data_IF_133737023788
#
_entry.id   IF_133737023788
#
_cell.length_a   1.000
_cell.length_b   1.000
_cell.length_c   1.000
_cell.angle_alpha   90.00
_cell.angle_beta   90.00
_cell.angle_gamma   90.00
#
_symmetry.space_group_name_H-M   'P 1'
#
loop_
_entity.id
_entity.type
_entity.pdbx_description
1 polymer ?
#
# COMPACT_ATOMS: atom_id res chain seq x y z
N UNK A 1 -12.33 16.90 -17.28
CA UNK A 1 -13.44 17.09 -15.88
C UNK A 1 -12.04 16.10 -14.74
N UNK A 2 -11.45 16.85 -14.30
CA UNK A 2 -10.94 16.33 -12.82
C UNK A 2 -11.53 15.96 -11.83
N UNK A 3 -11.70 14.67 -11.67
CA UNK A 3 -12.96 14.15 -10.00
C UNK A 3 -11.81 14.36 -9.25
N UNK A 4 -12.11 15.47 -8.52
CA UNK A 4 -11.24 15.74 -7.41
C UNK A 4 -11.60 14.07 -6.39
N UNK A 5 -10.83 13.28 -6.40
CA UNK A 5 -10.81 12.30 -5.21
C UNK A 5 -10.06 12.32 -4.14
N UNK A 6 -10.66 12.46 -3.17
CA UNK A 6 -9.65 13.21 -2.41
C UNK A 6 -8.93 11.64 -2.08
N UNK A 7 -7.37 12.00 -1.19
CA UNK A 7 -7.07 11.02 -0.75
C UNK A 7 -7.62 9.94 0.62
N UNK A 8 -7.32 8.70 0.11
CA UNK A 8 -8.24 7.99 1.45
C UNK A 8 -7.07 7.89 2.65
N UNK A 9 -7.84 7.88 3.62
CA UNK A 9 -6.63 7.87 4.94
C UNK A 9 -5.51 7.18 4.98
N UNK A 10 -5.60 5.99 4.46
CA UNK A 10 -4.13 5.27 3.91
C UNK A 10 -3.14 6.04 3.04
N UNK A 11 -3.61 6.68 1.52
CA UNK A 11 -2.95 7.04 0.77
C UNK A 11 -2.26 8.38 1.42
N UNK A 12 -3.20 8.88 2.47
CA UNK A 12 -2.33 10.38 3.71
C UNK A 12 -1.43 9.87 4.22
N UNK A 13 -1.44 9.04 4.90
CA UNK A 13 -0.90 8.38 5.87
C UNK A 13 0.19 7.84 4.98
N UNK A 14 0.24 7.39 3.84
CA UNK A 14 1.64 7.01 3.39
C UNK A 14 2.21 8.30 2.25
N UNK A 15 1.12 9.06 2.05
CA UNK A 15 2.32 10.84 1.72
C UNK A 15 3.05 11.14 2.61
N UNK A 16 2.67 11.19 3.72
CA UNK A 16 3.01 11.39 5.39
C UNK A 16 4.38 11.03 5.80
N UNK A 17 4.40 9.48 5.59
CA UNK A 17 5.31 8.49 5.67
C UNK A 17 6.55 8.54 4.35
N UNK A 18 6.26 9.09 3.07
CA UNK A 18 7.15 9.16 2.13
C UNK A 18 8.27 10.72 2.51
N UNK A 19 6.93 11.68 2.66
CA UNK A 19 7.71 13.16 2.78
C UNK A 19 8.56 12.75 4.36
N UNK A 20 8.09 12.58 5.50
CA UNK A 20 9.24 12.18 6.61
C UNK A 20 10.30 11.77 6.52
N UNK A 21 10.41 10.22 5.43
CA UNK A 21 11.45 9.50 5.18
C UNK A 21 12.77 10.43 4.21
N UNK A 22 11.93 11.06 3.52
CA UNK A 22 12.63 11.71 2.50
C UNK A 22 13.43 13.29 2.95
N UNK A 23 12.85 14.20 3.90
CA UNK A 23 13.37 15.17 4.73
C UNK A 23 14.30 14.69 5.76
N UNK A 24 13.96 13.36 6.38
CA UNK A 24 15.13 13.09 7.08
C UNK A 24 15.97 12.31 6.80
N UNK A 25 16.13 11.93 5.38
CA UNK A 25 17.35 11.50 4.41
C UNK A 25 17.72 12.99 3.89
N UNK A 26 17.06 14.08 3.80
CA UNK A 26 17.62 15.41 3.09
C UNK A 26 17.93 15.43 1.63
N UNK A 27 16.96 14.77 1.57
CA UNK A 27 16.43 14.66 -0.10
C UNK A 27 16.01 15.70 -0.89
N UNK A 28 16.22 16.51 -1.68
CA UNK A 28 16.11 17.38 -2.15
C UNK A 28 14.59 17.37 -2.78
N UNK A 29 13.01 18.11 -2.18
CA UNK A 29 12.49 18.06 -2.42
C UNK A 29 11.40 18.30 -4.34
N UNK A 30 13.04 18.64 -5.16
CA UNK A 30 12.60 19.51 -6.57
C UNK A 30 13.30 17.88 -7.46
N UNK A 31 14.02 17.30 -6.76
CA UNK A 31 14.17 15.72 -7.26
C UNK A 31 13.09 15.07 -7.40
N UNK A 32 12.25 15.03 -5.84
CA UNK A 32 10.97 14.13 -6.00
C UNK A 32 9.84 14.93 -7.01
N UNK A 33 9.79 16.04 -7.01
CA UNK A 33 9.27 16.79 -8.10
C UNK A 33 9.36 16.61 -9.56
N UNK A 34 10.67 16.10 -10.22
CA UNK A 34 10.65 15.95 -11.25
C UNK A 34 10.18 14.44 -11.38
N UNK A 35 10.63 13.42 -10.76
CA UNK A 35 10.51 11.54 -10.37
C UNK A 35 8.70 12.19 -10.89
N UNK A 36 7.91 12.93 -10.11
CA UNK A 36 6.54 13.17 -10.29
C UNK A 36 5.88 13.41 -11.68
N UNK A 37 6.90 14.38 -12.02
CA UNK A 37 6.53 14.73 -13.46
C UNK A 37 6.80 13.77 -14.96
N UNK A 38 8.32 13.29 -14.40
CA UNK A 38 7.94 12.09 -15.18
C UNK A 38 6.94 10.81 -15.68
N UNK A 39 6.42 10.54 -14.53
CA UNK A 39 5.18 10.11 -14.16
C UNK A 39 3.88 10.41 -14.75
N UNK A 40 3.77 12.02 -14.51
CA UNK A 40 2.58 12.59 -14.91
C UNK A 40 2.71 12.88 -16.69
N UNK A 41 3.93 13.08 -17.32
CA UNK A 41 4.44 13.42 -18.79
C UNK A 41 3.93 12.14 -19.57
N UNK A 42 3.88 10.83 -18.78
CA UNK A 42 3.61 9.78 -19.42
C UNK A 42 2.94 8.91 -18.90
N UNK A 43 1.74 9.27 -18.28
CA UNK A 43 0.66 8.85 -17.28
C UNK A 43 0.10 7.68 -18.82
N UNK A 44 -0.41 8.40 -19.73
CA UNK A 44 -1.38 7.83 -20.40
C UNK A 44 -0.44 6.42 -21.38
N UNK A 45 0.81 6.27 -21.19
CA UNK A 45 1.42 5.44 -22.12
C UNK A 45 0.70 3.90 -21.57
N UNK A 46 1.16 3.05 -21.84
CA UNK A 46 0.66 1.66 -21.63
C UNK A 46 1.42 1.23 -20.10
N UNK A 47 1.52 0.56 -19.12
CA UNK A 47 2.27 0.45 -18.18
C UNK A 47 3.15 1.53 -17.34
N UNK A 48 2.44 2.73 -17.63
CA UNK A 48 3.10 3.80 -17.05
C UNK A 48 3.65 3.28 -15.27
N UNK A 49 3.15 2.97 -14.61
CA UNK A 49 3.37 2.66 -13.26
C UNK A 49 4.60 1.71 -13.53
N UNK A 50 4.78 0.77 -13.98
CA UNK A 50 5.88 -0.11 -14.13
C UNK A 50 6.81 0.68 -14.70
N UNK A 51 6.66 1.44 -15.43
CA UNK A 51 8.21 1.97 -16.42
C UNK A 51 8.40 3.11 -15.39
N UNK A 52 7.25 3.77 -14.43
CA UNK A 52 7.63 4.54 -13.52
C UNK A 52 9.09 4.10 -12.45
N UNK A 53 8.44 2.88 -11.76
CA UNK A 53 9.87 2.18 -10.98
C UNK A 53 10.36 1.85 -11.90
N UNK A 54 11.02 1.23 -13.12
CA UNK A 54 11.45 1.07 -13.97
C UNK A 54 12.45 2.37 -13.71
N UNK A 55 12.00 3.57 -14.33
CA UNK A 55 13.03 4.94 -14.17
C UNK A 55 13.09 5.34 -12.76
N UNK A 56 12.64 4.99 -11.83
CA UNK A 56 13.43 5.30 -10.28
C UNK A 56 14.35 4.24 -10.28
N UNK A 57 14.27 2.94 -10.62
CA UNK A 57 15.81 2.05 -10.67
C UNK A 57 16.85 2.46 -11.38
N UNK A 58 16.57 3.37 -12.30
CA UNK A 58 17.40 3.70 -13.43
C UNK A 58 18.38 5.00 -12.88
N UNK A 59 17.27 6.12 -12.36
CA UNK A 59 17.91 6.91 -11.54
C UNK A 59 18.85 6.38 -10.24
N UNK A 60 18.32 5.30 -9.46
CA UNK A 60 19.23 4.71 -8.41
C UNK A 60 20.60 4.42 -9.06
N UNK A 61 20.46 3.66 -9.89
CA UNK A 61 21.94 2.62 -10.51
C UNK A 61 22.59 3.72 -11.30
N UNK A 62 22.02 5.06 -12.10
CA UNK A 62 23.34 5.25 -12.58
C UNK A 62 23.18 6.76 -12.56
N UNK A 63 22.38 7.22 -11.01
CA UNK A 63 22.87 8.69 -10.70
C UNK A 63 23.89 9.34 -10.51
N UNK A 64 24.86 8.45 -10.04
CA UNK A 64 26.28 8.84 -10.22
C UNK A 64 26.96 9.60 -11.67
N UNK A 65 26.24 8.84 -12.86
CA UNK A 65 26.30 9.74 -14.03
C UNK A 65 25.84 10.90 -14.57
N UNK A 66 24.48 11.18 -13.80
CA UNK A 66 23.66 12.16 -14.17
C UNK A 66 23.35 13.22 -13.48
N UNK A 67 23.95 12.72 -12.21
CA UNK A 67 24.20 14.05 -11.16
C UNK A 67 25.56 14.24 -10.98
N UNK A 68 25.72 15.88 -10.78
CA UNK A 68 26.62 17.00 -10.89
C UNK A 68 27.30 16.85 -9.47
N UNK A 69 26.59 15.96 -8.49
CA UNK A 69 27.30 15.88 -7.43
C UNK A 69 26.87 14.79 -6.91
N UNK A 70 27.65 14.14 -5.60
CA UNK A 70 27.99 13.16 -5.27
C UNK A 70 26.36 12.93 -4.69
N UNK A 71 26.14 13.77 -3.72
CA UNK A 71 24.73 14.30 -3.18
C UNK A 71 23.62 13.72 -4.13
N UNK A 72 23.46 13.41 -4.84
CA UNK A 72 22.13 13.41 -6.24
C UNK A 72 22.02 12.34 -6.22
N UNK A 73 23.08 10.94 -6.20
CA UNK A 73 22.72 9.62 -6.18
C UNK A 73 21.77 9.46 -5.22
N UNK A 74 22.83 10.02 -3.46
CA UNK A 74 21.46 9.40 -2.31
C UNK A 74 20.21 9.83 -2.59
N UNK A 75 19.79 10.88 -3.13
CA UNK A 75 18.27 11.22 -3.13
C UNK A 75 18.15 10.25 -3.97
N UNK A 76 18.27 9.70 -5.22
CA UNK A 76 17.83 8.72 -6.07
C UNK A 76 17.57 7.18 -5.43
N UNK A 77 18.33 7.09 -4.31
CA UNK A 77 18.47 5.59 -4.06
C UNK A 77 17.40 5.33 -3.05
N UNK A 78 17.36 6.90 -2.18
CA UNK A 78 16.21 6.74 -0.82
C UNK A 78 14.19 7.44 -1.85
N UNK A 79 14.94 8.09 -3.10
CA UNK A 79 13.44 7.93 -3.27
C UNK A 79 13.24 6.55 -4.24
N UNK A 80 14.13 5.92 -4.83
CA UNK A 80 13.82 4.60 -5.08
C UNK A 80 13.19 3.56 -4.01
N UNK A 81 14.13 3.58 -2.80
CA UNK A 81 13.64 2.46 -2.31
C UNK A 81 12.37 3.19 -1.54
N UNK A 82 12.39 4.35 -0.69
CA UNK A 82 10.96 4.99 -0.43
C UNK A 82 9.37 4.42 -1.09
N UNK A 83 9.88 5.42 -2.52
CA UNK A 83 8.66 4.78 -3.31
C UNK A 83 8.39 3.53 -3.37
N UNK A 84 9.39 2.22 -3.93
CA UNK A 84 9.20 1.29 -3.83
C UNK A 84 8.20 0.42 -2.99
N UNK A 85 8.76 0.64 -1.98
CA UNK A 85 8.07 0.42 -0.52
C UNK A 85 6.96 1.08 -0.29
N UNK A 86 6.47 2.26 -0.40
CA UNK A 86 5.30 2.46 -0.64
C UNK A 86 4.21 2.97 -1.72
N UNK A 87 4.40 2.93 -2.90
CA UNK A 87 3.62 2.67 -3.83
C UNK A 87 3.88 1.55 -4.95
N UNK A 88 4.34 0.93 -4.43
CA UNK A 88 4.22 -0.65 -5.40
C UNK A 88 2.93 -1.13 -5.41
N UNK A 89 1.81 -1.36 -4.07
CA UNK A 89 0.68 -1.49 -4.68
C UNK A 89 -0.28 -0.61 -5.40
N UNK A 90 -0.05 0.58 -5.78
CA UNK A 90 -0.53 1.62 -6.52
C UNK A 90 0.10 1.47 -8.18
N UNK A 91 0.75 0.21 -8.92
CA UNK A 91 1.26 0.07 -9.55
C UNK A 91 0.39 0.59 -11.37
N UNK A 92 -0.78 -0.28 -10.77
CA UNK A 92 -1.82 -0.35 -11.64
C UNK A 92 -2.43 1.27 -11.06
N UNK A 93 -2.59 1.96 -10.76
CA UNK A 93 -3.30 3.02 -10.30
C UNK A 93 -2.05 4.30 -10.18
N UNK A 94 -2.29 4.75 -11.48
CA UNK A 94 -1.09 5.65 -11.78
C UNK A 94 -2.08 7.06 -11.29
N UNK A 95 -3.38 7.48 -10.98
CA UNK A 95 -3.93 8.66 -10.35
C UNK A 95 -3.47 8.78 -9.02
N UNK A 96 -3.68 7.65 -8.37
CA UNK A 96 -3.46 7.49 -7.16
C UNK A 96 -2.12 8.35 -6.85
N UNK A 97 -0.90 7.38 -7.44
CA UNK A 97 0.48 7.57 -7.33
C UNK A 97 0.90 9.47 -7.27
N UNK A 98 0.11 9.55 -8.28
CA UNK A 98 0.65 11.52 -8.46
C UNK A 98 -0.23 11.74 -7.28
N UNK A 99 -1.40 11.77 -6.77
CA UNK A 99 -1.86 12.53 -5.75
C UNK A 99 -1.17 11.90 -4.74
N UNK A 100 -0.97 11.10 -4.79
CA UNK A 100 0.30 10.94 -3.14
C UNK A 100 1.45 11.60 -3.24
N UNK A 101 2.07 11.62 -4.57
CA UNK A 101 3.37 12.23 -4.44
C UNK A 101 3.32 13.23 -4.57
N UNK A 102 1.94 14.21 -5.40
CA UNK A 102 1.63 15.55 -5.23
C UNK A 102 1.32 16.11 -3.75
N UNK A 103 1.26 15.41 -2.84
CA UNK A 103 0.63 15.81 -1.21
C UNK A 103 2.27 15.29 -0.69
N UNK A 104 2.89 14.50 -0.78
CA UNK A 104 4.34 13.97 -0.27
C UNK A 104 4.80 15.40 -0.60
N UNK A 105 5.48 15.98 -1.83
CA UNK A 105 6.02 17.10 -2.25
C UNK A 105 5.61 18.58 -1.19
N UNK A 106 4.69 18.75 -0.81
CA UNK A 106 3.65 19.60 -0.05
C UNK A 106 3.84 19.46 1.55
N UNK A 107 4.07 18.34 2.12
CA UNK A 107 4.48 17.64 2.92
C UNK A 107 5.52 18.07 3.70
N UNK A 108 6.80 17.13 2.06
CA UNK A 108 8.07 17.95 2.60
C UNK A 108 8.50 18.97 2.88
N UNK A 109 7.87 20.30 2.29
CA UNK A 109 8.14 21.93 2.46
C UNK A 109 8.23 22.05 3.68
N UNK A 110 6.50 21.23 3.94
CA UNK A 110 6.33 21.96 5.43
C UNK A 110 7.15 21.47 6.86
N UNK A 111 7.59 20.26 6.43
CA UNK A 111 8.43 19.64 7.51
C UNK A 111 9.92 19.71 7.41
N UNK A 112 10.61 20.23 6.40
CA UNK A 112 11.45 20.77 6.42
C UNK A 112 11.53 22.68 7.33
N UNK A 113 10.63 22.84 6.89
CA UNK A 113 10.17 24.17 7.71
C UNK A 113 9.81 24.33 8.79
N UNK A 114 9.12 23.27 9.91
CA UNK A 114 8.39 23.27 10.53
C UNK A 114 9.57 23.06 11.74
N UNK A 115 10.39 22.17 12.06
CA UNK A 115 11.32 21.40 12.47
C UNK A 115 10.68 19.95 12.72
N UNK A 116 11.33 19.68 13.72
CA UNK A 116 11.13 18.03 14.18
C UNK A 116 9.91 18.13 15.08
N UNK A 117 8.32 18.53 14.34
CA UNK A 117 7.16 17.73 14.35
C UNK A 117 7.58 16.39 15.09
N UNK A 118 6.83 16.51 16.46
CA UNK A 118 6.84 14.71 16.90
C UNK A 118 6.47 13.82 16.22
N UNK A 119 7.72 12.54 16.22
CA UNK A 119 7.84 11.16 15.85
C UNK A 119 5.78 10.77 15.45
N UNK A 120 5.25 11.55 14.30
CA UNK A 120 4.39 10.32 13.81
C UNK A 120 4.86 9.23 13.73
N UNK A 121 4.65 8.47 14.08
CA UNK A 121 5.14 6.62 13.97
C UNK A 121 4.24 6.72 12.61
N UNK A 122 5.99 6.22 11.90
CA UNK A 122 5.57 5.59 10.58
C UNK A 122 4.74 4.56 10.52
N UNK A 123 3.56 4.48 9.92
CA UNK A 123 2.68 3.35 9.92
C UNK A 123 3.56 2.21 9.33
N UNK A 124 3.66 1.26 10.47
CA UNK A 124 4.21 -0.25 10.70
C UNK A 124 3.37 -0.69 9.03
N UNK A 125 3.97 0.16 7.53
CA UNK A 125 3.63 -0.45 6.24
C UNK A 125 3.83 -2.20 6.36
N UNK A 126 2.92 -2.66 6.59
CA UNK A 126 3.06 -4.13 6.13
C UNK A 126 2.49 -4.03 4.63
N UNK A 127 3.52 -3.84 3.34
CA UNK A 127 2.40 -2.79 2.81
C UNK A 127 2.42 -3.59 1.31
N UNK A 128 1.97 -4.96 1.31
CA UNK A 128 1.49 -5.62 0.07
C UNK A 128 -0.10 -6.20 0.63
N UNK A 129 -0.19 -6.73 2.01
CA UNK A 129 -1.29 -6.85 2.29
C UNK A 129 -2.01 -6.35 2.60
N UNK A 130 -2.12 -4.68 3.04
CA UNK A 130 -3.14 -3.89 3.65
C UNK A 130 -3.73 -3.22 2.41
N UNK A 131 -2.68 -2.89 1.44
CA UNK A 131 -3.49 -2.32 0.15
C UNK A 131 -4.42 -3.62 -0.75
N UNK A 132 -3.96 -4.63 -0.64
CA UNK A 132 -4.72 -5.49 -1.52
C UNK A 132 -5.97 -6.01 -0.58
N UNK A 133 -5.78 -5.91 0.76
CA UNK A 133 -6.91 -6.10 1.51
C UNK A 133 -8.06 -4.66 1.17
N UNK A 134 -7.31 -3.80 1.29
CA UNK A 134 -8.31 -2.33 1.15
C UNK A 134 -8.86 -2.28 -0.46
N UNK A 135 -8.15 -2.54 -1.16
CA UNK A 135 -8.76 -2.70 -2.82
C UNK A 135 -9.81 -3.21 -3.05
N UNK A 136 -9.64 -4.42 -2.24
CA UNK A 136 -10.85 -5.68 -2.37
C UNK A 136 -11.98 -5.20 -1.28
N UNK A 137 -11.77 -4.65 0.14
CA UNK A 137 -12.97 -4.01 0.77
C UNK A 137 -13.29 -2.91 0.13
N UNK A 138 -12.55 -2.32 -0.48
CA UNK A 138 -13.60 -1.11 -1.23
C UNK A 138 -14.29 -1.01 -2.52
N UNK A 139 -14.33 -2.03 -2.82
CA UNK A 139 -14.66 -2.28 -4.09
C UNK A 139 -16.09 -3.17 -3.96
N UNK A 140 -16.03 -3.76 -3.32
CA UNK A 140 -17.74 -4.79 -2.23
C UNK A 140 -17.87 -4.55 -0.52
N UNK A 141 -18.78 -3.58 -0.80
CA UNK A 141 -19.64 -3.87 0.41
C UNK A 141 -19.84 -5.20 1.14
N UNK A 142 -19.63 -5.11 2.32
CA UNK A 142 -19.92 -6.55 3.03
C UNK A 142 -21.05 -6.12 4.35
N UNK A 143 -21.73 -7.04 4.33
CA UNK A 143 -22.53 -7.41 4.99
C UNK A 143 -22.53 -8.59 5.92
N UNK A 144 -22.81 -8.42 7.68
CA UNK A 144 -23.37 -9.49 8.36
C UNK A 144 -24.01 -10.62 7.62
N UNK A 145 -23.43 -11.85 8.06
CA UNK A 145 -24.07 -12.51 7.45
C UNK A 145 -24.37 -13.44 6.18
N UNK A 146 -23.43 -12.66 5.11
CA UNK A 146 -22.83 -12.43 3.82
C UNK A 146 -22.18 -14.20 3.78
N UNK A 147 -21.82 -14.52 3.17
CA UNK A 147 -21.60 -15.88 2.78
C UNK A 147 -20.58 -15.48 1.48
N UNK A 148 -19.31 -16.03 1.99
CA UNK A 148 -18.35 -16.13 0.79
C UNK A 148 -17.46 -17.25 0.81
N UNK A 149 -16.47 -17.27 -0.44
CA UNK A 149 -16.07 -18.52 -0.35
C UNK A 149 -14.36 -18.24 -0.05
N UNK A 150 -13.87 -19.10 0.68
CA UNK A 150 -12.79 -19.11 1.33
C UNK A 150 -11.77 -20.51 1.61
N UNK A 151 -10.45 -20.21 1.25
CA UNK A 151 -9.38 -21.37 1.32
C UNK A 151 -8.73 -21.66 2.82
N UNK A 152 -9.01 -22.57 3.39
CA UNK A 152 -8.16 -22.47 4.14
C UNK A 152 -6.82 -22.89 4.19
N UNK A 153 -5.96 -22.32 4.49
CA UNK A 153 -4.53 -22.04 4.63
C UNK A 153 -3.45 -22.29 5.38
N UNK A 154 -4.21 -22.75 6.79
CA UNK A 154 -3.53 -23.35 8.16
C UNK A 154 -4.69 -23.56 9.09
N UNK A 155 -4.16 -24.55 10.03
CA UNK A 155 -4.86 -25.30 11.07
C UNK A 155 -4.03 -25.84 12.22
N UNK A 156 -4.25 -25.08 13.42
CA UNK A 156 -3.57 -24.84 14.50
C UNK A 156 -4.20 -25.49 15.25
N UNK A 157 -4.64 -26.83 15.93
CA UNK A 157 -6.17 -27.39 16.94
C UNK A 157 -7.11 -26.78 16.41
N UNK A 158 -7.97 -26.51 17.28
CA UNK A 158 -9.03 -25.86 17.01
C UNK A 158 -9.24 -24.13 16.65
N UNK A 159 -7.89 -23.82 16.22
CA UNK A 159 -8.01 -22.41 15.42
C UNK A 159 -7.71 -22.86 13.04
N UNK A 160 -8.40 -21.98 12.67
CA UNK A 160 -8.67 -22.54 11.46
C UNK A 160 -8.12 -20.74 10.96
N UNK A 161 -7.03 -20.62 9.94
CA UNK A 161 -6.88 -19.71 9.64
C UNK A 161 -7.68 -20.09 7.69
N UNK A 162 -8.25 -18.93 7.77
CA UNK A 162 -9.37 -19.03 6.21
C UNK A 162 -8.59 -17.54 5.62
N UNK A 163 -8.21 -17.40 3.82
CA UNK A 163 -7.91 -17.01 3.17
C UNK A 163 -9.40 -16.47 2.14
N UNK A 164 -9.86 -15.59 2.13
CA UNK A 164 -10.88 -14.94 1.55
C UNK A 164 -10.66 -14.01 0.64
N UNK A 165 -11.45 -13.94 -1.20
CA UNK A 165 -11.17 -12.96 -2.12
C UNK A 165 -9.55 -13.07 -2.09
N UNK A 166 -8.68 -14.34 -1.67
CA UNK A 166 -7.20 -14.38 -2.20
C UNK A 166 -6.48 -13.60 -0.91
N UNK A 167 -6.42 -12.34 -0.64
CA UNK A 167 -5.69 -11.66 0.31
C UNK A 167 -6.46 -11.59 2.02
N UNK A 168 -7.94 -11.57 2.19
CA UNK A 168 -8.15 -11.45 3.28
C UNK A 168 -7.98 -12.48 4.76
N UNK A 169 -6.73 -12.57 5.32
CA UNK A 169 -6.53 -13.67 6.25
C UNK A 169 -6.68 -13.83 7.54
N UNK A 170 -7.74 -14.61 7.89
CA UNK A 170 -8.73 -14.36 9.14
C UNK A 170 -8.45 -15.19 9.78
N UNK A 171 -7.76 -15.61 11.13
CA UNK A 171 -7.91 -16.92 11.69
C UNK A 171 -9.13 -16.38 12.87
N UNK A 172 -10.12 -17.85 13.21
CA UNK A 172 -10.88 -18.32 13.78
C UNK A 172 -10.81 -19.59 14.79
N UNK A 173 -11.49 -19.71 15.88
CA UNK A 173 -11.65 -20.69 16.58
C UNK A 173 -12.65 -21.56 16.07
N UNK A 174 -12.31 -22.79 15.77
CA UNK A 174 -13.63 -23.37 15.08
C UNK A 174 -13.36 -24.70 15.84
N UNK A 175 -14.11 -25.26 17.24
CA UNK A 175 -14.23 -26.20 18.37
C UNK A 175 -14.51 -27.40 17.36
N UNK A 176 -15.56 -27.10 16.52
CA UNK A 176 -16.39 -28.25 16.15
C UNK A 176 -16.07 -28.51 14.65
N UNK A 177 -15.28 -27.78 13.91
CA UNK A 177 -15.48 -27.83 12.07
C UNK A 177 -14.05 -28.05 12.20
N UNK A 178 -12.57 -28.01 12.84
CA UNK A 178 -11.50 -27.67 12.42
C UNK A 178 -11.06 -28.98 12.73
N UNK A 179 -11.28 -30.27 12.86
CA UNK A 179 -11.14 -31.56 13.01
C UNK A 179 -11.32 -31.87 11.55
N UNK A 180 -12.54 -31.69 10.62
CA UNK A 180 -12.90 -31.84 9.73
C UNK A 180 -12.41 -31.28 8.40
N UNK A 181 -11.53 -30.09 9.05
CA UNK A 181 -11.07 -29.23 7.27
C UNK A 181 -9.75 -29.75 7.06
N UNK A 182 -9.51 -29.60 6.06
CA UNK A 182 -7.98 -30.01 5.19
C UNK A 182 -7.35 -28.45 5.17
N UNK A 183 -6.02 -28.24 4.61
CA UNK A 183 -5.19 -27.44 4.22
C UNK A 183 -5.30 -27.32 2.71
N UNK A 184 -5.83 -25.85 2.29
CA UNK A 184 -5.86 -25.49 0.58
C UNK A 184 -7.15 -26.41 0.54
N UNK A 185 -8.12 -27.09 1.38
CA UNK A 185 -9.83 -26.73 1.05
C UNK A 185 -10.31 -25.54 1.17
N UNK A 186 -11.47 -25.21 -0.14
CA UNK A 186 -12.51 -24.71 -0.48
C UNK A 186 -13.39 -24.75 0.59
N UNK A 187 -13.92 -23.72 1.04
CA UNK A 187 -14.97 -24.11 1.90
C UNK A 187 -16.26 -22.32 1.88
N UNK A 188 -17.13 -22.62 2.51
CA UNK A 188 -17.65 -21.33 2.55
C UNK A 188 -17.75 -21.04 4.34
N UNK A 189 -18.09 -19.65 4.49
CA UNK A 189 -17.37 -18.64 5.21
C UNK A 189 -18.81 -17.66 5.48
N UNK A 190 -19.33 -17.68 6.62
CA UNK A 190 -20.55 -16.40 6.82
C UNK A 190 -19.91 -15.02 7.92
N UNK A 191 -19.36 -14.05 7.25
CA UNK A 191 -19.35 -12.62 8.03
C UNK A 191 -20.17 -12.72 9.66
N UNK A 192 -19.46 -12.76 10.38
CA UNK A 192 -19.85 -12.57 11.63
C UNK A 192 -19.50 -11.52 12.69
N UNK A 193 -18.68 -10.90 11.84
CA UNK A 193 -18.54 -9.52 12.08
C UNK A 193 -17.49 -8.27 11.79
N UNK A 194 -18.33 -6.87 11.30
CA UNK A 194 -17.90 -5.81 10.88
C UNK A 194 -16.52 -4.99 12.00
N UNK A 195 -15.79 -4.46 11.43
CA UNK A 195 -15.30 -3.18 11.88
C UNK A 195 -14.58 -2.08 10.55
N UNK A 196 -15.47 -1.15 10.92
CA UNK A 196 -15.34 0.05 9.63
C UNK A 196 -15.41 -0.21 8.17
N UNK A 197 -16.24 -1.16 7.88
CA UNK A 197 -16.28 -1.34 6.35
C UNK A 197 -15.61 -3.08 6.48
N UNK A 198 -14.80 -3.51 6.80
CA UNK A 198 -13.83 -4.44 6.80
C UNK A 198 -14.26 -5.58 7.54
N UNK A 199 -14.18 -6.89 7.26
CA UNK A 199 -14.84 -8.70 7.54
C UNK A 199 -13.53 -8.52 8.88
N UNK A 200 -14.45 -8.48 10.11
CA UNK A 200 -13.24 -8.88 11.74
C UNK A 200 -13.29 -10.21 11.79
N UNK A 201 -14.56 -11.00 11.73
CA UNK A 201 -14.74 -12.08 11.82
C UNK A 201 -15.41 -13.24 11.12
N UNK A 202 -15.16 -14.01 10.90
CA UNK A 202 -16.16 -15.05 10.05
C UNK A 202 -16.61 -16.36 11.09
N UNK A 203 -17.12 -17.38 10.07
CA UNK A 203 -17.96 -18.70 10.78
C UNK A 203 -17.81 -19.44 9.90
N UNK A 204 -17.32 -20.83 9.59
CA UNK A 204 -17.43 -21.85 8.93
C UNK A 204 -19.01 -22.37 8.10
N UNK A 205 -19.60 -22.39 7.53
CA UNK A 205 -20.70 -22.61 7.48
C UNK A 205 -20.84 -23.99 6.36
N UNK A 206 -21.80 -24.98 6.37
CA UNK A 206 -21.48 -26.01 5.58
C UNK A 206 -21.82 -26.14 4.09
#
# INVERSE_FOLDING_TARGET
MFTTTDLTEIQWQIAHGIAQILVKEETDVNELGKVMAYLRAYSDRENAGANFFTYLQTLSRQGNRIGHSKKTSGYYESMERTCSQYLQAYQNDVAAILQILGWSIRLMRYYEKAGPIGEITAPVIESTRQAEILQVTQSQEFAIDQILDAQVVGIAGNKVTYQILGVIKLTEKEPKKASSLQKEQMVKVKITGLKNGSIKSVKCVD
#
